data_IF_094053896210
#
_entry.id   IF_094053896210
#
_cell.length_a   1.000
_cell.length_b   1.000
_cell.length_c   1.000
_cell.angle_alpha   90.00
_cell.angle_beta   90.00
_cell.angle_gamma   90.00
#
_symmetry.space_group_name_H-M   'P 1'
#
loop_
_entity.id
_entity.type
_entity.pdbx_description
1 polymer ?
#
# COMPACT_ATOMS: atom_id res chain seq x y z
N UNK A 1 17.00 32.98 46.43
CA UNK A 1 16.58 33.91 44.97
C UNK A 1 17.07 32.86 44.53
N UNK A 2 18.46 32.00 44.18
CA UNK A 2 18.75 31.31 43.29
C UNK A 2 18.39 29.98 43.32
N UNK A 3 17.97 29.52 44.12
CA UNK A 3 17.64 28.12 44.59
C UNK A 3 16.19 28.25 44.05
N UNK A 4 15.52 29.45 44.15
CA UNK A 4 14.02 28.88 43.41
C UNK A 4 14.05 29.09 41.76
N UNK A 5 14.82 30.02 41.54
CA UNK A 5 14.94 30.07 39.63
C UNK A 5 15.56 28.93 39.22
N UNK A 6 16.35 27.95 39.73
CA UNK A 6 16.83 26.42 39.83
C UNK A 6 15.48 25.75 39.34
N UNK A 7 14.79 25.45 40.45
CA UNK A 7 13.56 24.88 40.34
C UNK A 7 12.63 25.19 39.57
N UNK A 8 12.35 26.51 38.93
CA UNK A 8 11.42 26.77 37.76
C UNK A 8 11.75 26.92 36.48
N UNK A 9 13.39 26.88 36.17
CA UNK A 9 13.99 26.33 35.00
C UNK A 9 14.01 24.70 34.82
N UNK A 10 13.81 23.79 35.96
CA UNK A 10 13.67 22.71 35.59
C UNK A 10 12.39 22.17 35.35
N UNK A 11 11.77 22.66 36.24
CA UNK A 11 10.09 22.59 35.74
C UNK A 11 9.75 22.76 34.47
N UNK A 12 10.11 24.41 33.75
CA UNK A 12 9.91 24.30 32.70
C UNK A 12 10.41 23.48 31.33
N UNK A 13 11.75 22.83 31.88
CA UNK A 13 12.48 22.09 30.82
C UNK A 13 11.29 20.80 30.47
N UNK A 14 10.76 20.39 32.16
CA UNK A 14 10.38 19.41 32.09
C UNK A 14 8.46 19.31 30.83
N UNK A 15 7.85 20.10 30.86
CA UNK A 15 6.97 20.82 30.35
C UNK A 15 7.58 20.82 28.94
N UNK A 16 8.50 21.44 28.93
CA UNK A 16 8.53 21.17 27.09
C UNK A 16 8.91 19.98 26.51
N UNK A 17 9.40 19.06 27.21
CA UNK A 17 9.26 17.97 26.98
C UNK A 17 8.75 17.06 27.21
N UNK A 18 7.52 16.86 27.54
CA UNK A 18 6.32 16.69 27.86
C UNK A 18 5.52 17.13 26.16
N UNK A 19 5.33 18.47 25.65
CA UNK A 19 4.83 18.93 24.82
C UNK A 19 5.54 17.98 23.60
N UNK A 20 6.83 17.80 23.55
CA UNK A 20 7.30 17.23 22.05
C UNK A 20 6.99 15.82 22.41
N UNK A 21 7.42 15.03 23.81
CA UNK A 21 6.76 13.48 23.63
C UNK A 21 5.04 13.43 22.98
N UNK A 22 4.04 14.41 23.47
CA UNK A 22 2.76 14.28 22.71
C UNK A 22 2.82 14.58 21.44
N UNK A 23 3.28 15.48 21.47
CA UNK A 23 3.56 15.55 19.55
C UNK A 23 3.86 14.39 19.15
N UNK A 24 4.76 13.86 19.62
CA UNK A 24 5.13 12.86 18.13
C UNK A 24 4.72 11.89 18.53
N UNK A 25 3.78 11.78 19.69
CA UNK A 25 3.28 10.14 19.73
C UNK A 25 1.16 10.20 19.16
N UNK A 26 1.03 12.20 19.32
CA UNK A 26 -0.01 12.24 18.34
C UNK A 26 0.05 12.38 16.61
N UNK A 27 1.55 13.14 16.50
CA UNK A 27 1.71 12.66 14.72
C UNK A 27 1.80 11.35 14.29
N UNK A 28 2.22 10.49 15.32
CA UNK A 28 2.25 9.08 14.87
C UNK A 28 0.29 8.45 14.69
N UNK A 29 -0.33 8.83 15.35
CA UNK A 29 -1.95 8.09 15.60
C UNK A 29 -2.82 8.76 14.04
N UNK A 30 -2.28 9.94 13.64
CA UNK A 30 -2.97 10.54 12.75
C UNK A 30 -3.04 10.37 11.24
N UNK A 31 -1.98 8.98 11.18
CA UNK A 31 -2.39 8.59 9.94
C UNK A 31 -2.97 6.94 9.48
N UNK A 32 -4.26 6.91 10.77
CA UNK A 32 -5.32 6.27 10.21
C UNK A 32 -6.61 6.93 9.26
N UNK A 33 -5.75 7.52 7.97
CA UNK A 33 -7.84 7.77 7.50
C UNK A 33 -8.48 6.81 7.24
N UNK A 34 -9.81 6.14 8.05
CA UNK A 34 -10.71 5.23 7.19
C UNK A 34 -10.17 5.18 6.03
N UNK A 35 -10.14 4.76 5.32
CA UNK A 35 -10.26 4.66 3.63
C UNK A 35 -11.83 4.19 3.85
N UNK A 36 -12.49 4.91 2.95
CA UNK A 36 -14.16 4.62 2.81
C UNK A 36 -14.26 3.72 1.28
N UNK A 37 -14.49 2.42 1.89
CA UNK A 37 -14.72 1.69 1.03
C UNK A 37 -15.91 1.06 -0.14
N UNK A 38 -16.76 2.62 0.52
CA UNK A 38 -18.07 2.55 -0.13
C UNK A 38 -18.31 2.61 -2.10
N UNK A 39 -16.80 3.03 -1.95
CA UNK A 39 -16.49 3.86 -3.30
C UNK A 39 -16.25 2.19 -4.37
N UNK A 40 -17.18 2.13 -5.51
CA UNK A 40 -16.91 0.86 -6.49
C UNK A 40 -15.36 1.43 -7.14
N UNK A 41 -15.23 0.17 -7.27
CA UNK A 41 -13.51 0.22 -8.18
C UNK A 41 -14.37 0.28 -9.92
N UNK A 42 -13.88 1.69 -10.41
CA UNK A 42 -14.13 1.70 -12.01
C UNK A 42 -13.98 0.74 -12.67
N UNK A 43 -12.62 -0.70 -12.49
CA UNK A 43 -12.66 -1.62 -13.07
C UNK A 43 -12.31 -3.11 -12.01
N UNK A 44 -12.84 -3.84 -12.84
CA UNK A 44 -12.87 -5.00 -11.60
C UNK A 44 -12.23 -6.13 -12.26
N UNK A 45 -10.93 -6.49 -12.06
CA UNK A 45 -10.18 -7.11 -12.65
C UNK A 45 -10.06 -9.13 -12.34
N UNK A 46 -11.75 -8.98 -11.64
CA UNK A 46 -11.92 -10.54 -11.54
C UNK A 46 -12.51 -10.85 -12.58
N UNK A 47 -13.11 -10.06 -13.78
CA UNK A 47 -13.67 -10.40 -14.95
C UNK A 47 -13.08 -9.53 -16.16
N UNK A 48 -11.96 -8.41 -15.95
CA UNK A 48 -11.23 -8.39 -16.93
C UNK A 48 -10.16 -7.62 -16.85
N UNK A 49 -8.93 -7.22 -18.22
CA UNK A 49 -7.81 -6.91 -17.55
C UNK A 49 -8.19 -4.97 -17.29
N UNK A 50 -7.63 -4.23 -16.74
CA UNK A 50 -7.67 -2.69 -16.60
C UNK A 50 -6.77 -2.08 -16.82
N UNK A 51 -6.84 -1.08 -17.73
CA UNK A 51 -6.25 0.38 -17.63
C UNK A 51 -5.65 0.96 -17.16
N UNK A 52 -4.87 2.03 -16.49
CA UNK A 52 -4.52 2.87 -15.70
C UNK A 52 -3.79 4.20 -16.13
N UNK A 53 -4.09 5.59 -15.92
CA UNK A 53 -3.40 6.45 -16.05
C UNK A 53 -1.78 6.38 -15.60
N UNK A 54 -0.75 6.46 -16.03
CA UNK A 54 0.36 7.04 -14.34
C UNK A 54 1.30 7.34 -15.76
N UNK A 55 1.28 8.61 -15.24
CA UNK A 55 2.97 9.45 -16.08
C UNK A 55 2.49 9.62 -18.00
N UNK A 56 1.47 10.00 -17.85
CA UNK A 56 0.65 10.20 -19.38
C UNK A 56 1.36 8.84 -20.19
N UNK A 57 0.97 7.79 -19.58
CA UNK A 57 0.64 6.15 -20.57
C UNK A 57 -0.31 5.79 -19.76
N UNK A 58 -0.74 4.74 -20.62
CA UNK A 58 -1.34 3.88 -20.37
C UNK A 58 -0.87 2.01 -19.97
N UNK A 59 -1.24 1.93 -18.55
CA UNK A 59 -0.78 0.95 -17.72
C UNK A 59 -1.53 0.03 -18.15
N UNK A 60 -1.05 -0.75 -18.63
CA UNK A 60 -2.79 -2.13 -18.34
C UNK A 60 -1.80 -3.33 -17.30
N UNK A 61 -3.26 -3.51 -16.56
CA UNK A 61 -3.17 -4.58 -15.22
C UNK A 61 -3.73 -5.93 -16.16
N UNK A 62 -3.45 -6.99 -15.85
CA UNK A 62 -4.00 -8.32 -15.79
C UNK A 62 -4.17 -9.20 -14.62
N UNK A 63 -4.77 -9.98 -13.62
CA UNK A 63 -5.02 -10.61 -13.09
C UNK A 63 -5.37 -12.14 -14.00
N UNK A 64 -4.62 -13.60 -13.37
CA UNK A 64 -5.24 -14.50 -14.08
C UNK A 64 -4.88 -15.58 -12.68
N UNK A 65 -5.82 -16.80 -12.73
CA UNK A 65 -7.03 -16.72 -13.32
C UNK A 65 -8.15 -16.02 -12.87
N UNK A 66 -9.24 -15.59 -13.42
CA UNK A 66 -10.20 -15.07 -13.50
C UNK A 66 -11.43 -16.06 -12.89
N UNK A 67 -12.28 -16.31 -12.25
CA UNK A 67 -12.71 -14.89 -10.73
C UNK A 67 -11.18 -15.17 -10.45
N UNK A 68 -10.74 -14.42 -9.40
CA UNK A 68 -9.87 -14.24 -8.52
C UNK A 68 -9.95 -15.35 -7.74
N UNK A 69 -9.06 -16.26 -7.04
CA UNK A 69 -9.02 -17.43 -5.93
C UNK A 69 -8.52 -16.85 -4.20
N UNK A 70 -8.88 -16.89 -3.52
CA UNK A 70 -7.87 -17.07 -2.00
C UNK A 70 -7.22 -18.24 -2.31
N UNK A 71 -5.76 -18.32 -1.44
CA UNK A 71 -4.99 -19.45 -1.61
C UNK A 71 -4.63 -19.87 -2.69
N UNK A 72 -4.95 -19.28 -3.70
CA UNK A 72 -4.47 -19.78 -4.90
C UNK A 72 -3.43 -19.02 -5.73
N UNK A 73 -2.81 -19.42 -6.59
CA UNK A 73 -1.57 -18.85 -7.27
C UNK A 73 -2.48 -17.50 -8.62
N UNK A 74 -2.56 -16.51 -8.09
CA UNK A 74 -2.67 -15.40 -9.22
C UNK A 74 -1.66 -14.55 -9.71
N UNK A 75 -1.50 -14.94 -11.55
CA UNK A 75 -0.45 -14.38 -11.92
C UNK A 75 -0.69 -12.90 -12.74
N UNK A 76 -0.13 -12.40 -11.97
CA UNK A 76 -0.13 -10.21 -12.68
C UNK A 76 0.95 -10.09 -13.48
N UNK A 77 0.21 -9.57 -14.51
CA UNK A 77 1.41 -9.22 -15.80
C UNK A 77 1.00 -7.54 -15.44
N UNK A 78 1.55 -6.96 -15.77
CA UNK A 78 2.12 -5.27 -15.75
C UNK A 78 2.55 -5.22 -17.30
N UNK A 79 1.79 -4.08 -18.17
CA UNK A 79 2.48 -3.83 -19.27
C UNK A 79 2.25 -2.39 -19.47
N UNK A 80 3.62 -2.23 -20.12
CA UNK A 80 3.83 -0.22 -20.65
C UNK A 80 3.85 0.35 -19.12
N UNK A 81 4.39 -0.50 -18.19
CA UNK A 81 4.77 1.01 -16.70
C UNK A 81 5.68 2.25 -16.81
N UNK A 82 7.07 1.34 -17.06
CA UNK A 82 8.32 1.71 -17.76
C UNK A 82 9.52 1.35 -17.24
N UNK A 83 10.61 1.99 -17.26
CA UNK A 83 12.00 0.53 -17.09
C UNK A 83 12.12 1.33 -15.53
N UNK A 84 11.84 0.30 -14.60
CA UNK A 84 12.71 0.52 -13.11
C UNK A 84 14.00 -1.09 -12.64
N UNK A 85 14.95 -0.06 -12.39
CA UNK A 85 16.32 -1.05 -11.79
C UNK A 85 15.72 -1.89 -10.75
N UNK A 86 15.47 -1.35 -10.05
CA UNK A 86 14.85 -2.83 -8.59
C UNK A 86 13.49 -2.63 -8.33
N UNK A 87 12.26 -2.58 -9.55
CA UNK A 87 11.35 -2.56 -8.80
C UNK A 87 10.69 -3.61 -7.98
N UNK A 88 9.94 -3.23 -7.49
CA UNK A 88 8.93 -4.47 -6.20
C UNK A 88 7.47 -4.44 -6.04
N UNK A 89 7.04 -4.81 -5.57
CA UNK A 89 5.56 -4.82 -5.17
C UNK A 89 5.28 -5.17 -4.00
N UNK A 90 3.97 -4.43 -3.04
CA UNK A 90 3.57 -4.73 -1.40
C UNK A 90 2.13 -4.74 -1.77
N UNK A 91 1.43 -5.43 -1.94
CA UNK A 91 0.25 -6.09 -1.51
C UNK A 91 -0.14 -5.81 0.20
N UNK A 92 -1.39 -5.41 0.15
CA UNK A 92 -1.84 -5.19 1.84
C UNK A 92 -3.62 -4.98 1.20
N UNK A 93 -4.35 -5.38 2.17
CA UNK A 93 -5.72 -5.48 2.86
C UNK A 93 -6.10 -3.85 3.20
N UNK A 94 -6.67 -3.02 2.28
CA UNK A 94 -7.19 -1.61 2.74
C UNK A 94 -8.24 -1.82 3.93
N UNK A 95 -9.45 -2.56 3.67
CA UNK A 95 -10.28 -2.83 4.83
C UNK A 95 -10.62 -3.85 5.89
N UNK A 96 -8.96 -4.35 5.76
CA UNK A 96 -8.36 -5.22 7.22
C UNK A 96 -6.88 -5.79 6.44
N UNK A 97 -6.09 -4.92 7.69
CA UNK A 97 -4.73 -4.98 7.27
C UNK A 97 -4.23 -6.18 8.31
N UNK A 98 -3.94 -7.41 7.24
CA UNK A 98 -3.45 -8.28 7.42
C UNK A 98 -1.86 -8.95 7.32
N UNK A 99 -1.46 -7.41 6.96
CA UNK A 99 0.12 -7.10 6.85
C UNK A 99 0.73 -7.38 5.19
N UNK A 100 1.62 -7.44 5.52
CA UNK A 100 2.33 -6.95 4.01
C UNK A 100 2.91 -8.36 3.13
N UNK A 101 2.36 -8.16 1.85
CA UNK A 101 3.06 -9.73 1.01
C UNK A 101 4.01 -8.77 0.11
N UNK A 102 5.33 -9.42 -0.24
CA UNK A 102 6.00 -9.12 -1.05
C UNK A 102 6.38 -9.83 -2.17
N UNK A 103 5.46 -10.37 -3.04
CA UNK A 103 6.00 -10.98 -3.99
C UNK A 103 7.10 -10.56 -5.19
N UNK A 104 7.94 -11.92 -5.59
CA UNK A 104 9.02 -11.30 -6.36
C UNK A 104 8.39 -10.83 -7.81
N UNK A 105 8.84 -9.77 -8.28
CA UNK A 105 8.20 -9.70 -9.60
C UNK A 105 9.82 -10.04 -10.89
N UNK A 106 9.35 -9.73 -11.63
CA UNK A 106 10.11 -10.36 -12.92
C UNK A 106 9.88 -9.08 -13.91
N UNK A 107 11.17 -9.05 -14.67
CA UNK A 107 10.76 -7.97 -16.09
C UNK A 107 10.66 -8.64 -17.36
N UNK A 108 9.94 -8.59 -18.08
CA UNK A 108 9.64 -9.47 -19.26
C UNK A 108 10.19 -8.72 -19.96
N UNK A 109 9.93 -7.34 -20.42
CA UNK A 109 10.99 -6.74 -21.18
C UNK A 109 11.11 -5.32 -20.67
N UNK A 110 11.98 -3.99 -21.51
CA UNK A 110 12.06 -2.47 -20.94
C UNK A 110 11.12 -1.87 -20.46
N UNK A 111 9.79 -2.67 -20.72
CA UNK A 111 8.83 -1.79 -19.71
C UNK A 111 7.14 -2.51 -18.95
N UNK A 112 7.65 -3.97 -19.27
CA UNK A 112 6.69 -5.31 -19.13
C UNK A 112 7.28 -5.66 -18.10
N UNK A 113 6.33 -5.96 -16.82
CA UNK A 113 6.68 -7.11 -16.07
C UNK A 113 5.54 -8.37 -15.12
N UNK A 114 6.13 -9.06 -14.90
CA UNK A 114 4.94 -10.25 -14.24
C UNK A 114 5.34 -10.39 -12.54
N UNK A 115 4.42 -11.32 -12.02
CA UNK A 115 4.53 -11.45 -10.46
C UNK A 115 3.70 -12.52 -10.71
N UNK A 116 4.25 -13.71 -9.56
CA UNK A 116 3.12 -14.48 -9.15
C UNK A 116 2.80 -14.19 -7.31
N UNK A 117 1.46 -14.18 -7.16
CA UNK A 117 0.96 -13.80 -6.17
C UNK A 117 0.00 -14.83 -5.44
N UNK A 118 -0.39 -14.89 -4.30
CA UNK A 118 -1.31 -15.89 -3.74
C UNK A 118 -1.64 -14.98 -2.10
N UNK A 119 -2.79 -14.97 -2.32
CA UNK A 119 -3.26 -14.13 -1.69
C UNK A 119 -4.19 -14.96 -0.35
N UNK A 120 -4.30 -14.37 1.06
CA UNK A 120 -4.94 -15.03 1.89
C UNK A 120 -6.22 -14.86 1.99
N UNK A 121 -6.75 -16.25 2.46
CA UNK A 121 -8.34 -16.03 2.60
C UNK A 121 -8.81 -15.20 3.94
N UNK A 122 -9.56 -14.68 3.78
CA UNK A 122 -10.62 -13.41 4.42
C UNK A 122 -11.93 -14.30 5.33
N UNK A 123 -12.28 -13.81 6.00
CA UNK A 123 -13.64 -13.93 6.50
C UNK A 123 -14.40 -12.96 5.90
N UNK A 124 -14.34 -12.00 5.31
CA UNK A 124 -15.21 -10.89 5.13
C UNK A 124 -15.55 -11.51 3.38
N UNK A 125 -16.52 -11.52 2.92
CA UNK A 125 -17.30 -11.47 1.34
C UNK A 125 -16.70 -10.96 0.52
N UNK A 126 -16.06 -10.10 0.89
CA UNK A 126 -15.48 -8.84 -0.29
C UNK A 126 -14.31 -8.18 0.68
N UNK A 127 -12.90 -8.54 0.28
CA UNK A 127 -11.36 -8.44 0.35
C UNK A 127 -10.86 -7.33 -0.25
N UNK A 128 -10.69 -5.87 -0.22
CA UNK A 128 -10.20 -5.22 -1.00
C UNK A 128 -8.49 -4.66 -0.97
N UNK A 129 -7.62 -5.76 -1.98
CA UNK A 129 -6.38 -5.40 -1.39
C UNK A 129 -5.72 -3.86 -2.85
N UNK A 130 -4.92 -3.32 -2.07
CA UNK A 130 -3.67 -2.45 -2.96
C UNK A 130 -2.58 -3.08 -3.22
N UNK A 131 -2.28 -3.06 -4.53
CA UNK A 131 -0.88 -3.41 -4.58
C UNK A 131 0.09 -2.00 -4.93
N UNK A 132 0.79 -2.15 -4.53
CA UNK A 132 1.54 -1.06 -4.64
C UNK A 132 3.11 -1.02 -5.26
N UNK A 133 3.25 -0.42 -5.88
CA UNK A 133 4.36 -0.32 -6.73
C UNK A 133 5.83 0.69 -6.13
N UNK A 134 6.79 0.10 -5.99
CA UNK A 134 8.27 0.82 -4.95
C UNK A 134 9.52 0.24 -6.06
N UNK A 135 10.28 1.64 -6.19
CA UNK A 135 11.58 1.35 -6.62
C UNK A 135 12.82 1.79 -5.78
N UNK A 136 13.85 1.12 -5.85
CA UNK A 136 14.96 1.11 -4.48
C UNK A 136 14.43 1.55 -3.22
N UNK A 137 13.40 0.77 -2.88
CA UNK A 137 13.11 0.73 -1.67
C UNK A 137 11.85 2.39 -1.49
N UNK A 138 11.67 3.06 -2.36
CA UNK A 138 10.65 4.30 -2.62
C UNK A 138 9.31 3.68 -2.97
N UNK A 139 8.21 4.52 -2.85
CA UNK A 139 7.08 4.28 -3.78
C UNK A 139 7.29 4.83 -5.45
N UNK A 140 6.95 4.27 -6.26
CA UNK A 140 7.01 5.28 -7.73
C UNK A 140 5.66 6.09 -7.90
N UNK A 141 4.73 6.14 -6.74
CA UNK A 141 3.53 6.59 -6.60
C UNK A 141 2.21 5.97 -7.65
N UNK A 142 2.69 4.29 -8.35
CA UNK A 142 1.91 4.03 -9.33
C UNK A 142 0.94 3.13 -8.22
N UNK A 143 -0.03 2.35 -8.23
CA UNK A 143 -1.06 1.40 -7.16
C UNK A 143 -2.12 1.25 -8.21
N UNK A 144 -2.37 0.23 -7.85
CA UNK A 144 -3.54 -0.66 -8.07
C UNK A 144 -4.50 -1.06 -6.78
N UNK A 145 -5.63 -0.99 -7.16
CA UNK A 145 -6.99 -1.60 -6.19
C UNK A 145 -7.61 -2.78 -6.53
N UNK A 146 -7.96 -3.65 -5.96
CA UNK A 146 -8.78 -5.10 -6.86
C UNK A 146 -9.55 -5.78 -5.30
N UNK A 147 -10.46 -6.21 -5.98
CA UNK A 147 -10.91 -7.00 -4.89
C UNK A 147 -11.41 -8.56 -5.15
N UNK A 148 -11.19 -9.52 -3.51
CA UNK A 148 -11.36 -10.61 -3.69
C UNK A 148 -12.69 -10.98 -2.94
N UNK A 149 -13.04 -12.03 -4.01
CA UNK A 149 -14.57 -12.33 -3.32
C UNK A 149 -14.13 -13.59 -2.77
N UNK A 150 -15.12 -14.33 -1.80
CA UNK A 150 -15.29 -15.06 -1.37
C UNK A 150 -16.18 -16.74 -2.11
#
# INVERSE_FOLDING_TARGET
MRKIIFILAFAFVIAILYIIFDFYIIKDSKKITKADFSTPLTCDLNVKDCTYSFNNKEVLISLNPKPLQSLDVTNLKIVNLGNYNNLGIKIYGLNMYMGEIKPKIHRLNSTDYESKIVLAACVLDTMRFRVEFIDNNKPIGFYFDFELKK
#
